data_IF_911633244164
#
_entry.id   IF_911633244164
#
_cell.length_a   1.000
_cell.length_b   1.000
_cell.length_c   1.000
_cell.angle_alpha   90.00
_cell.angle_beta   90.00
_cell.angle_gamma   90.00
#
_symmetry.space_group_name_H-M   'P 1'
#
loop_
_entity.id
_entity.type
_entity.pdbx_description
1 polymer ?
#
# COMPACT_ATOMS: atom_id res chain seq x y z
N UNK A 1 15.19 20.81 42.39
CA UNK A 1 14.18 19.92 41.98
C UNK A 1 14.20 18.68 42.13
N UNK A 2 13.13 17.89 42.47
CA UNK A 2 13.61 16.17 42.30
C UNK A 2 13.86 15.90 41.36
N UNK A 3 14.97 15.22 41.74
CA UNK A 3 14.88 14.46 40.29
C UNK A 3 13.83 13.50 39.50
N UNK A 4 12.63 13.21 39.96
CA UNK A 4 12.09 12.49 38.97
C UNK A 4 10.80 13.09 38.20
N UNK A 5 10.74 14.62 38.76
CA UNK A 5 10.16 15.83 37.95
C UNK A 5 10.65 15.96 36.67
N UNK A 6 11.92 15.98 36.66
CA UNK A 6 13.14 16.23 35.63
C UNK A 6 12.88 14.87 34.26
N UNK A 7 12.42 13.97 34.96
CA UNK A 7 12.90 13.22 34.12
C UNK A 7 11.43 12.76 33.14
N UNK A 8 10.13 13.47 34.30
CA UNK A 8 8.77 13.37 33.35
C UNK A 8 8.78 14.55 32.32
N UNK A 9 9.61 15.17 32.52
CA UNK A 9 9.67 16.78 31.63
C UNK A 9 10.69 15.94 30.98
N UNK A 10 11.88 15.83 30.49
CA UNK A 10 12.21 15.33 29.52
C UNK A 10 11.53 14.06 28.92
N UNK A 11 11.21 13.45 29.77
CA UNK A 11 9.94 11.98 28.48
C UNK A 11 9.29 12.90 27.84
N UNK A 12 8.49 14.10 28.37
CA UNK A 12 7.40 14.49 27.61
C UNK A 12 7.69 15.37 26.61
N UNK A 13 9.02 16.13 26.41
CA UNK A 13 9.69 16.36 25.73
C UNK A 13 10.38 15.49 24.50
N UNK A 14 11.10 14.75 25.09
CA UNK A 14 11.07 13.33 23.69
C UNK A 14 10.08 13.21 23.05
N UNK A 15 9.22 12.88 23.72
CA UNK A 15 7.84 12.34 22.70
C UNK A 15 7.61 13.51 21.79
N UNK A 16 7.25 14.78 22.18
CA UNK A 16 6.80 15.89 21.19
C UNK A 16 8.03 16.33 20.00
N UNK A 17 9.36 15.94 20.48
CA UNK A 17 10.45 16.02 19.62
C UNK A 17 10.37 14.94 18.43
N UNK A 18 10.02 13.28 19.02
CA UNK A 18 9.72 11.98 18.26
C UNK A 18 8.96 12.61 17.11
N UNK A 19 7.80 13.17 17.65
CA UNK A 19 6.94 13.23 16.72
C UNK A 19 7.08 14.70 15.58
N UNK A 20 8.02 15.69 16.07
CA UNK A 20 8.13 16.42 14.99
C UNK A 20 9.22 16.27 13.86
N UNK A 21 10.50 15.44 14.38
CA UNK A 21 11.55 15.48 13.44
C UNK A 21 11.53 13.89 13.36
N UNK A 22 10.90 12.76 13.24
CA UNK A 22 10.79 11.64 13.17
C UNK A 22 9.60 11.06 12.46
N UNK A 23 8.23 11.55 13.69
CA UNK A 23 7.64 10.58 12.76
C UNK A 23 6.69 11.56 11.56
N UNK A 24 6.61 12.93 11.59
CA UNK A 24 5.93 13.55 10.60
C UNK A 24 6.90 13.64 9.49
N UNK A 25 8.00 13.61 9.24
CA UNK A 25 9.23 13.96 8.08
C UNK A 25 9.09 11.87 7.84
N UNK A 26 8.86 10.86 8.57
CA UNK A 26 8.60 9.87 7.78
C UNK A 26 7.43 9.41 7.28
N UNK A 27 6.32 10.21 7.74
CA UNK A 27 5.03 10.34 7.17
C UNK A 27 4.85 11.29 5.46
N UNK A 28 5.68 12.37 5.79
CA UNK A 28 5.92 12.75 4.41
C UNK A 28 6.70 12.16 3.56
N UNK A 29 7.72 11.42 3.89
CA UNK A 29 8.27 10.42 2.90
C UNK A 29 7.75 9.26 2.46
N UNK A 30 6.68 8.91 3.61
CA UNK A 30 5.57 7.99 2.82
C UNK A 30 4.84 8.27 1.92
N UNK A 31 3.94 9.90 2.07
CA UNK A 31 3.43 9.93 1.12
C UNK A 31 4.08 10.52 -0.02
N UNK A 32 5.34 10.01 -0.60
CA UNK A 32 6.26 10.27 -1.33
C UNK A 32 6.67 9.41 -2.19
N UNK A 33 6.70 8.14 -1.14
CA UNK A 33 6.58 6.72 -1.64
C UNK A 33 5.10 6.26 -2.46
N UNK A 34 4.35 6.33 -1.38
CA UNK A 34 2.86 6.41 -2.39
C UNK A 34 2.36 7.03 -3.21
N UNK A 35 2.85 7.86 -3.56
CA UNK A 35 2.72 8.78 -4.95
C UNK A 35 3.62 8.49 -6.25
N UNK A 36 5.14 7.68 -5.70
CA UNK A 36 5.51 6.57 -6.87
C UNK A 36 4.58 5.29 -6.69
N UNK A 37 4.25 4.76 -6.03
CA UNK A 37 3.97 3.52 -6.23
C UNK A 37 1.95 4.03 -7.02
N UNK A 38 1.91 4.79 -6.67
CA UNK A 38 0.60 5.04 -7.78
C UNK A 38 0.69 5.42 -9.29
N UNK A 39 1.88 5.97 -8.85
CA UNK A 39 2.72 6.33 -10.32
C UNK A 39 2.86 5.00 -11.07
N UNK A 40 3.46 3.80 -10.70
CA UNK A 40 3.97 2.85 -11.25
C UNK A 40 2.80 2.11 -11.22
N UNK A 41 1.63 2.19 -10.33
CA UNK A 41 0.33 1.40 -10.77
C UNK A 41 -0.27 1.44 -12.60
N UNK A 42 -0.47 3.29 -12.15
CA UNK A 42 -1.39 3.63 -13.71
C UNK A 42 -0.26 3.41 -14.93
N UNK A 43 1.11 3.28 -15.11
CA UNK A 43 1.83 2.77 -15.85
C UNK A 43 1.34 1.58 -16.56
N UNK A 44 0.93 0.93 -15.22
CA UNK A 44 1.11 -0.76 -15.46
C UNK A 44 -0.45 -1.11 -16.24
N UNK A 45 -1.58 -0.53 -15.85
CA UNK A 45 -2.82 -0.57 -16.40
C UNK A 45 -3.14 -0.08 -17.54
N UNK A 46 -2.38 1.48 -18.30
CA UNK A 46 -2.29 1.46 -19.63
C UNK A 46 -1.01 0.37 -20.33
N UNK A 47 -0.27 -0.07 -19.97
CA UNK A 47 1.20 -0.94 -20.54
C UNK A 47 -0.41 -2.25 -20.16
N UNK A 48 -1.26 -2.63 -19.56
CA UNK A 48 -1.89 -3.74 -19.64
C UNK A 48 -3.29 -3.37 -21.12
N UNK A 49 -3.49 -2.28 -20.96
CA UNK A 49 -4.93 -2.02 -22.02
C UNK A 49 -4.77 -2.31 -22.86
N UNK A 50 -2.92 -1.55 -23.51
CA UNK A 50 -2.96 -1.58 -24.83
C UNK A 50 -2.20 -3.50 -24.94
N UNK A 51 -1.99 -4.49 -24.13
CA UNK A 51 -1.47 -5.53 -24.26
C UNK A 51 -2.76 -5.94 -24.66
N UNK A 52 -4.03 -5.98 -23.64
CA UNK A 52 -5.41 -6.75 -24.04
C UNK A 52 -5.64 -5.96 -25.24
N UNK A 53 -5.63 -4.98 -25.57
CA UNK A 53 -6.92 -4.24 -27.09
C UNK A 53 -5.52 -4.80 -28.16
N UNK A 54 -4.58 -5.51 -27.88
CA UNK A 54 -3.69 -5.86 -29.09
C UNK A 54 -4.15 -7.76 -29.35
N UNK A 55 -4.66 -8.21 -28.12
CA UNK A 55 -5.25 -9.63 -28.38
C UNK A 55 -6.93 -9.54 -28.39
N UNK A 56 -7.16 -8.77 -28.35
CA UNK A 56 -8.63 -8.46 -28.68
C UNK A 56 -8.68 -8.29 -30.11
N UNK A 57 -8.38 -8.00 -30.54
CA UNK A 57 -7.72 -7.27 -32.57
C UNK A 57 -7.70 -9.12 -33.14
N UNK A 58 -6.45 -9.42 -32.13
CA UNK A 58 -6.79 -10.92 -33.22
C UNK A 58 -7.69 -12.02 -33.02
N UNK A 59 -8.24 -11.89 -31.81
CA UNK A 59 -9.87 -12.56 -31.65
C UNK A 59 -10.56 -11.75 -32.23
N UNK A 60 -10.26 -10.44 -32.69
CA UNK A 60 -11.63 -10.11 -34.05
C UNK A 60 -11.09 -10.87 -35.51
N UNK A 61 -10.00 -10.86 -35.71
CA UNK A 61 -9.38 -11.66 -36.74
C UNK A 61 -10.33 -13.31 -36.81
N UNK A 62 -9.48 -13.48 -36.09
CA UNK A 62 -10.07 -15.01 -35.56
C UNK A 62 -11.86 -15.40 -35.73
N UNK A 63 -12.52 -14.42 -35.09
CA UNK A 63 -13.89 -14.31 -35.47
C UNK A 63 -14.12 -14.38 -36.71
N UNK A 64 -13.40 -13.95 -37.43
CA UNK A 64 -13.82 -13.93 -39.17
C UNK A 64 -13.33 -15.52 -40.13
N UNK A 65 -12.95 -16.25 -39.27
CA UNK A 65 -12.34 -17.51 -40.22
C UNK A 65 -13.62 -18.26 -39.80
N UNK A 66 -12.69 -19.10 -40.53
CA UNK A 66 -14.48 -20.37 -40.77
C UNK A 66 -14.42 -21.32 -39.86
N UNK A 67 -13.40 -21.42 -38.84
CA UNK A 67 -12.86 -22.74 -38.34
C UNK A 67 -12.22 -22.31 -37.14
N UNK A 68 -12.09 -21.36 -36.68
CA UNK A 68 -11.76 -20.33 -35.49
C UNK A 68 -12.53 -19.41 -34.69
N UNK A 69 -13.56 -19.49 -35.50
CA UNK A 69 -14.47 -18.52 -34.23
C UNK A 69 -14.57 -18.65 -32.75
N UNK A 70 -14.62 -19.76 -32.44
CA UNK A 70 -14.55 -20.35 -30.76
C UNK A 70 -13.35 -19.68 -30.09
N UNK A 71 -12.02 -19.45 -30.92
CA UNK A 71 -11.12 -19.61 -30.16
C UNK A 71 -10.97 -17.58 -30.15
N UNK A 72 -11.32 -17.30 -31.68
CA UNK A 72 -12.06 -16.15 -31.73
C UNK A 72 -12.51 -15.56 -30.51
N UNK A 73 -13.89 -15.76 -30.27
CA UNK A 73 -14.72 -15.56 -28.66
C UNK A 73 -13.68 -15.71 -27.82
N UNK A 74 -12.91 -16.56 -27.07
CA UNK A 74 -12.18 -17.00 -26.57
C UNK A 74 -11.17 -15.52 -25.99
N UNK A 75 -10.45 -15.13 -27.27
CA UNK A 75 -9.43 -14.05 -26.65
C UNK A 75 -10.17 -12.63 -26.91
N UNK A 76 -11.49 -12.69 -27.60
CA UNK A 76 -11.84 -11.45 -26.88
C UNK A 76 -12.65 -11.17 -25.48
N UNK A 77 -13.07 -12.42 -25.40
CA UNK A 77 -13.38 -12.25 -23.75
C UNK A 77 -12.57 -12.33 -22.95
N UNK A 78 -11.23 -13.10 -22.76
CA UNK A 78 -10.27 -12.55 -21.98
C UNK A 78 -9.78 -11.36 -22.05
N UNK A 79 -9.55 -10.86 -23.16
CA UNK A 79 -9.03 -8.79 -23.24
C UNK A 79 -10.19 -8.36 -22.10
N UNK A 80 -11.44 -8.51 -22.37
CA UNK A 80 -12.75 -8.03 -21.65
C UNK A 80 -12.58 -8.07 -20.46
N UNK A 81 -12.21 -9.69 -19.98
CA UNK A 81 -12.18 -10.01 -18.23
C UNK A 81 -11.11 -9.15 -18.02
N UNK A 82 -9.87 -8.96 -18.54
CA UNK A 82 -8.87 -8.02 -18.10
C UNK A 82 -9.28 -6.73 -18.02
N UNK A 83 -10.06 -6.05 -19.03
CA UNK A 83 -10.83 -4.72 -18.95
C UNK A 83 -11.29 -4.62 -17.62
N UNK A 84 -12.34 -5.43 -17.01
CA UNK A 84 -12.94 -5.84 -16.35
C UNK A 84 -12.32 -5.41 -14.75
N UNK A 85 -11.17 -6.47 -14.95
CA UNK A 85 -10.47 -6.45 -13.71
C UNK A 85 -10.02 -5.45 -13.32
N UNK A 86 -9.15 -4.94 -14.34
CA UNK A 86 -8.71 -3.21 -14.13
C UNK A 86 -9.65 -2.36 -13.68
N UNK A 87 -11.10 -2.19 -14.16
CA UNK A 87 -11.96 -1.31 -13.98
C UNK A 87 -12.21 -1.32 -11.93
N UNK A 88 -12.45 -2.59 -11.95
CA UNK A 88 -12.79 -2.75 -10.74
C UNK A 88 -11.33 -2.76 -9.66
N UNK A 89 -10.02 -2.95 -10.11
CA UNK A 89 -8.80 -2.34 -9.51
C UNK A 89 -8.64 -0.99 -9.15
N UNK A 90 -9.07 0.06 -10.33
CA UNK A 90 -9.36 1.33 -10.07
C UNK A 90 -9.90 1.90 -8.54
N UNK A 91 -11.17 1.49 -8.29
CA UNK A 91 -11.60 1.06 -6.75
C UNK A 91 -10.33 1.46 -5.80
N UNK A 92 -9.98 0.29 -5.64
CA UNK A 92 -8.57 0.31 -4.78
C UNK A 92 -7.19 1.50 -4.59
N UNK A 93 -7.06 1.82 -6.09
CA UNK A 93 -6.44 2.65 -6.56
C UNK A 93 -6.85 4.09 -6.03
N UNK A 94 -8.39 4.41 -6.31
CA UNK A 94 -8.76 5.74 -5.63
C UNK A 94 -8.93 5.89 -4.14
N UNK A 95 -9.55 4.39 -3.09
CA UNK A 95 -9.30 4.19 -1.97
C UNK A 95 -8.00 4.55 -1.57
N UNK A 96 -6.52 4.07 -2.20
CA UNK A 96 -5.08 4.69 -1.81
C UNK A 96 -5.00 6.11 -2.41
N UNK A 97 -5.29 6.59 -3.15
CA UNK A 97 -5.05 7.85 -3.18
C UNK A 97 -6.14 9.10 -2.37
N UNK A 98 -6.91 8.80 -2.56
CA UNK A 98 -8.15 9.44 -1.92
C UNK A 98 -8.04 9.27 -0.26
N UNK A 99 -8.47 8.38 -0.20
CA UNK A 99 -8.44 8.40 1.16
C UNK A 99 -7.12 7.63 2.14
N UNK A 100 -5.95 7.31 1.47
CA UNK A 100 -5.08 7.52 2.27
C UNK A 100 -3.98 8.57 1.88
N UNK A 101 -3.58 8.67 0.70
CA UNK A 101 -2.70 9.98 0.59
C UNK A 101 -2.94 11.00 0.80
N UNK A 102 -3.73 11.37 0.56
CA UNK A 102 -4.48 13.07 0.81
C UNK A 102 -4.99 13.20 2.05
N UNK A 103 -5.01 12.44 2.93
CA UNK A 103 -5.38 12.04 4.10
C UNK A 103 -3.97 12.48 4.91
N UNK A 104 -2.96 11.39 4.78
CA UNK A 104 -1.53 11.70 4.86
C UNK A 104 -0.92 12.76 4.59
N UNK A 105 -0.88 13.50 3.55
CA UNK A 105 -0.54 14.79 3.05
C UNK A 105 -1.08 16.14 3.91
N UNK A 106 -2.56 16.22 3.99
CA UNK A 106 -3.18 17.11 4.84
C UNK A 106 -2.88 16.76 6.22
N UNK A 107 -2.35 15.42 7.42
CA UNK A 107 -2.29 15.83 8.38
C UNK A 107 -0.96 16.29 8.71
N UNK A 108 -0.11 15.49 8.01
CA UNK A 108 1.49 16.25 8.28
C UNK A 108 1.78 17.73 8.60
N UNK A 109 0.66 18.41 7.34
CA UNK A 109 1.18 19.80 7.48
C UNK A 109 0.55 20.43 8.91
N UNK A 110 -0.58 19.66 9.07
CA UNK A 110 -1.45 20.13 10.31
C UNK A 110 -0.99 19.95 11.63
N UNK A 111 -0.16 18.79 11.65
CA UNK A 111 0.09 18.29 12.75
C UNK A 111 1.36 19.12 13.46
N UNK A 112 1.99 19.50 12.37
CA UNK A 112 3.61 19.96 12.82
C UNK A 112 3.77 21.56 13.83
N UNK A 113 2.00 22.14 12.85
CA UNK A 113 1.68 23.30 13.84
C UNK A 113 1.50 22.83 15.22
N UNK A 114 0.33 21.90 15.27
CA UNK A 114 -0.17 21.58 16.37
C UNK A 114 0.32 21.15 17.67
N UNK A 115 1.47 20.10 17.33
CA UNK A 115 2.65 19.73 18.13
C UNK A 115 3.77 20.67 18.83
N UNK A 116 3.99 21.72 17.80
CA UNK A 116 4.33 22.95 18.74
C UNK A 116 4.27 23.50 19.04
N UNK A 117 2.73 23.86 19.17
CA UNK A 117 2.62 24.46 19.66
C UNK A 117 1.58 24.12 21.20
N UNK A 118 1.61 22.93 20.94
CA UNK A 118 1.42 21.95 21.72
C UNK A 118 2.53 21.70 23.32
N UNK A 119 3.92 21.80 22.52
CA UNK A 119 5.07 21.23 23.14
C UNK A 119 5.63 22.78 24.01
N UNK A 120 5.33 24.08 23.22
CA UNK A 120 5.58 25.23 23.63
C UNK A 120 4.77 25.52 24.66
N UNK A 121 3.20 25.47 24.87
CA UNK A 121 2.60 25.62 26.07
C UNK A 121 2.99 24.74 27.13
N UNK A 122 3.38 23.00 27.03
CA UNK A 122 3.82 22.50 28.54
C UNK A 122 5.15 23.05 28.63
N UNK A 123 5.98 23.53 27.74
CA UNK A 123 7.16 23.83 28.18
C UNK A 123 7.26 25.46 28.79
N UNK A 124 6.49 26.04 29.03
CA UNK A 124 5.98 27.63 29.64
C UNK A 124 5.49 27.11 30.74
N UNK A 125 4.52 26.12 30.68
CA UNK A 125 3.87 26.31 31.95
C UNK A 125 4.51 25.18 33.13
N UNK A 126 5.56 24.86 32.39
CA UNK A 126 6.38 23.66 32.95
C UNK A 126 7.07 24.87 34.18
N UNK A 127 7.99 25.72 33.33
CA UNK A 127 9.09 26.34 33.87
C UNK A 127 8.30 27.59 34.78
N UNK A 128 6.58 27.70 34.47
CA UNK A 128 6.00 28.82 35.46
C UNK A 128 5.79 28.29 36.86
N UNK A 129 5.37 26.82 36.52
CA UNK A 129 5.30 26.14 37.58
C UNK A 129 6.53 25.58 38.85
N UNK A 130 7.73 25.16 37.91
CA UNK A 130 9.29 25.34 38.74
C UNK A 130 9.73 26.31 39.25
N UNK A 131 9.50 27.55 38.77
CA UNK A 131 9.81 28.78 39.17
C UNK A 131 9.14 29.04 40.92
N UNK A 132 7.94 29.48 40.60
CA UNK A 132 6.80 29.14 41.73
C UNK A 132 7.37 28.17 43.06
N UNK A 133 7.30 27.05 42.52
CA UNK A 133 7.63 26.18 43.51
C UNK A 133 8.97 26.49 43.83
N UNK A 134 9.78 26.91 43.34
CA UNK A 134 11.74 26.73 43.97
C UNK A 134 11.30 28.07 44.01
N UNK A 135 10.52 29.74 44.08
CA UNK A 135 10.33 30.88 45.22
C UNK A 135 9.35 30.37 46.66
N UNK A 136 8.79 29.61 46.44
CA UNK A 136 7.96 29.31 47.51
C UNK A 136 9.04 28.37 48.77
N UNK A 137 9.66 27.40 47.85
CA UNK A 137 10.80 26.75 49.07
C UNK A 137 12.14 27.62 49.34
N UNK A 138 12.29 28.61 48.84
CA UNK A 138 13.25 29.56 49.28
C UNK A 138 12.92 30.50 49.95
N UNK A 139 11.69 30.86 50.35
CA UNK A 139 10.63 31.85 51.17
C UNK A 139 10.64 30.62 52.32
N UNK A 140 10.17 29.44 52.52
CA UNK A 140 9.92 28.58 53.61
C UNK A 140 10.97 28.26 54.07
N UNK A 141 12.47 28.19 53.75
CA UNK A 141 14.00 28.05 54.08
C UNK A 141 14.34 29.45 54.38
N UNK A 142 13.75 30.63 54.08
CA UNK A 142 14.25 32.16 55.01
C UNK A 142 13.49 32.18 56.03
N UNK A 143 12.31 31.45 56.04
CA UNK A 143 11.19 31.51 57.21
C UNK A 143 11.80 30.38 58.30
N UNK A 144 12.35 29.69 57.78
CA UNK A 144 12.86 28.44 58.81
C UNK A 144 13.75 29.53 59.66
N UNK A 145 14.71 29.49 58.91
CA UNK A 145 15.67 30.62 59.71
C UNK A 145 15.54 31.67 60.52
N UNK A 146 14.34 32.29 59.90
CA UNK A 146 13.72 33.66 60.82
C UNK A 146 13.33 32.71 62.13
N UNK A 147 12.67 31.84 62.30
CA UNK A 147 11.71 30.95 63.59
C UNK A 147 10.56 31.53 63.01
N UNK A 148 10.00 32.06 61.50
CA UNK A 148 8.68 32.83 61.97
C UNK A 148 7.62 31.66 62.64
N UNK A 149 6.81 32.41 62.73
CA UNK A 149 5.31 31.16 63.51
C UNK A 149 4.33 30.81 62.49
N UNK A 150 4.82 31.21 61.18
CA UNK A 150 4.01 30.66 59.95
C UNK A 150 4.70 30.07 59.33
N UNK A 151 5.38 29.04 59.72
CA UNK A 151 6.32 28.25 58.58
C UNK A 151 5.38 26.99 58.48
N UNK A 152 4.57 26.94 59.25
CA UNK A 152 4.04 25.46 58.74
C UNK A 152 3.02 25.62 57.66
N UNK A 153 2.33 27.06 58.06
CA UNK A 153 1.45 27.12 56.66
C UNK A 153 2.17 27.10 55.54
N UNK A 154 3.26 27.66 55.40
CA UNK A 154 4.24 28.06 54.51
C UNK A 154 4.53 26.56 53.79
N UNK A 155 4.97 25.21 54.54
CA UNK A 155 4.77 24.26 54.58
C UNK A 155 3.99 23.45 53.46
N UNK A 156 2.58 23.46 54.06
CA UNK A 156 1.49 23.18 53.80
C UNK A 156 1.06 23.64 52.58
N UNK A 157 1.57 24.83 52.25
CA UNK A 157 1.42 25.39 50.87
C UNK A 157 2.43 24.88 49.75
N UNK A 158 3.72 24.35 50.00
CA UNK A 158 4.42 24.14 49.43
C UNK A 158 4.36 22.31 49.09
N UNK A 159 4.13 21.58 50.09
CA UNK A 159 3.74 20.57 49.52
C UNK A 159 2.36 20.80 48.36
N UNK A 160 1.51 21.11 48.77
CA UNK A 160 0.25 21.21 47.62
C UNK A 160 0.58 21.32 46.75
N UNK A 161 1.67 22.80 46.09
CA UNK A 161 2.41 23.19 45.12
C UNK A 161 3.13 22.03 44.38
N UNK A 162 3.72 21.57 45.77
CA UNK A 162 4.41 19.83 44.88
C UNK A 162 3.47 18.90 44.37
N UNK A 163 2.32 18.50 45.33
CA UNK A 163 1.33 17.63 45.05
C UNK A 163 0.91 17.90 43.39
N UNK A 164 0.17 19.41 43.18
CA UNK A 164 -0.21 19.75 42.05
C UNK A 164 0.81 19.64 40.77
N UNK A 165 2.31 19.75 41.05
CA UNK A 165 3.39 19.94 40.28
C UNK A 165 3.27 18.27 39.58
N UNK A 166 3.74 17.22 40.42
CA UNK A 166 3.48 16.04 40.29
C UNK A 166 2.36 15.43 39.35
N UNK A 167 1.41 15.83 39.86
CA UNK A 167 -0.26 15.91 39.17
C UNK A 167 0.12 16.58 37.47
N UNK A 168 0.00 17.45 37.05
CA UNK A 168 0.35 18.22 36.14
C UNK A 168 1.97 17.65 35.14
N UNK A 169 3.05 16.89 35.51
CA UNK A 169 3.94 16.49 34.87
C UNK A 169 3.36 15.02 34.00
N UNK A 170 2.84 14.60 34.86
CA UNK A 170 2.46 12.84 34.74
C UNK A 170 0.99 12.98 33.83
N UNK A 171 -0.20 13.61 34.12
CA UNK A 171 -1.28 14.20 33.31
C UNK A 171 -0.61 14.73 31.77
N UNK A 172 0.52 15.48 32.02
CA UNK A 172 1.05 15.89 30.52
C UNK A 172 1.70 15.17 29.69
N UNK A 173 2.80 13.59 30.37
CA UNK A 173 3.07 12.99 29.95
C UNK A 173 2.07 11.88 29.01
N UNK A 174 1.15 11.36 30.24
CA UNK A 174 0.21 10.44 29.63
C UNK A 174 -0.69 11.42 27.91
N UNK A 175 -1.07 12.80 28.06
CA UNK A 175 -1.24 13.72 27.06
C UNK A 175 -0.12 13.82 25.75
N UNK A 176 1.50 13.59 25.91
CA UNK A 176 2.00 13.53 24.86
C UNK A 176 1.88 12.14 24.25
N UNK A 177 2.08 11.01 25.22
CA UNK A 177 2.08 9.44 24.80
C UNK A 177 0.40 9.61 23.95
N UNK A 178 -1.02 9.76 24.20
CA UNK A 178 -1.82 9.42 23.61
C UNK A 178 -1.81 10.54 22.29
N UNK A 179 -1.04 11.24 22.31
CA UNK A 179 -1.02 12.12 21.04
C UNK A 179 -0.15 11.12 20.35
N UNK A 180 0.99 10.98 20.39
CA UNK A 180 1.78 9.97 19.80
C UNK A 180 1.22 8.92 19.42
N UNK A 181 0.53 7.99 20.14
CA UNK A 181 -0.03 6.63 20.10
C UNK A 181 -1.60 7.13 19.14
N UNK A 182 -2.07 8.24 18.75
CA UNK A 182 -3.10 8.95 17.72
C UNK A 182 -2.89 8.83 16.51
N UNK A 183 -1.39 9.16 16.23
CA UNK A 183 -0.70 9.02 15.11
C UNK A 183 0.00 7.25 14.62
N UNK A 184 0.07 6.65 15.22
CA UNK A 184 0.38 5.28 14.83
C UNK A 184 -1.08 4.28 14.87
N UNK A 185 -2.23 5.16 15.31
CA UNK A 185 -3.23 4.28 15.10
C UNK A 185 -3.84 4.92 14.03
N UNK A 186 -3.80 6.14 13.63
CA UNK A 186 -3.95 6.80 12.38
C UNK A 186 -3.68 5.86 10.84
N UNK A 187 -2.59 5.77 10.68
CA UNK A 187 -1.58 5.14 10.10
C UNK A 187 -2.01 3.63 9.84
N UNK A 188 -2.15 2.83 10.79
CA UNK A 188 -2.61 1.49 11.12
C UNK A 188 -4.02 1.35 10.34
N UNK A 189 -5.36 2.27 10.94
CA UNK A 189 -6.64 2.27 10.50
C UNK A 189 -6.58 2.75 8.83
N UNK A 190 -5.37 3.60 8.38
CA UNK A 190 -5.60 3.79 7.02
C UNK A 190 -5.25 2.87 5.72
N UNK A 191 -4.11 2.09 6.48
CA UNK A 191 -3.84 0.75 6.07
C UNK A 191 -4.86 -0.75 6.11
N UNK A 192 -5.34 -0.45 6.90
CA UNK A 192 -6.16 -1.51 7.23
C UNK A 192 -7.68 -1.09 6.44
N UNK A 193 -7.85 -0.01 5.97
CA UNK A 193 -9.23 0.08 5.11
C UNK A 193 -8.36 -0.32 3.90
N UNK A 194 -7.34 -0.02 3.34
CA UNK A 194 -6.65 -0.38 1.88
C UNK A 194 -6.88 -2.09 1.93
N UNK A 195 -6.20 -2.44 3.09
CA UNK A 195 -5.95 -4.09 2.98
C UNK A 195 -7.31 -4.26 3.04
N UNK A 196 -8.61 -4.22 3.13
CA UNK A 196 -9.70 -4.49 3.43
C UNK A 196 -10.52 -4.28 1.77
N UNK A 197 -10.18 -3.25 1.35
CA UNK A 197 -10.63 -3.01 -0.16
C UNK A 197 -9.67 -4.09 -1.49
N UNK A 198 -8.47 -4.14 -0.75
CA UNK A 198 -7.62 -5.33 -1.78
C UNK A 198 -8.08 -6.36 -1.12
N UNK A 199 -8.72 -6.72 -0.33
CA UNK A 199 -9.62 -8.20 0.02
C UNK A 199 -10.61 -8.54 -1.13
N UNK A 200 -11.69 -7.18 -1.11
CA UNK A 200 -12.68 -7.48 -1.80
C UNK A 200 -12.37 -7.33 -3.36
N UNK A 201 -11.92 -6.47 -3.36
CA UNK A 201 -11.16 -7.12 -4.92
C UNK A 201 -10.36 -8.18 -5.34
N UNK A 202 -9.99 -8.99 -4.94
CA UNK A 202 -9.53 -10.45 -4.75
C UNK A 202 -10.10 -11.27 -4.72
N UNK A 203 -11.07 -11.14 -3.74
CA UNK A 203 -12.10 -11.95 -3.48
C UNK A 203 -13.37 -11.69 -4.99
N UNK A 204 -13.84 -10.72 -5.56
CA UNK A 204 -14.05 -10.86 -6.73
C UNK A 204 -13.24 -11.06 -7.86
N UNK A 205 -12.36 -10.84 -7.92
CA UNK A 205 -10.93 -10.75 -9.53
C UNK A 205 -10.67 -12.53 -9.30
N UNK A 206 -10.91 -13.66 -8.22
CA UNK A 206 -10.93 -14.73 -7.74
C UNK A 206 -12.05 -15.38 -8.57
N UNK A 207 -13.12 -14.87 -8.29
CA UNK A 207 -14.82 -15.48 -8.37
C UNK A 207 -14.57 -15.19 -10.01
N UNK A 208 -14.77 -13.66 -10.64
CA UNK A 208 -14.61 -13.37 -12.33
C UNK A 208 -13.60 -15.07 -12.81
N UNK A 209 -12.58 -15.24 -12.49
CA UNK A 209 -11.50 -15.68 -13.17
C UNK A 209 -11.64 -16.78 -12.81
N UNK A 210 -11.95 -17.75 -12.07
CA UNK A 210 -12.26 -19.01 -11.40
C UNK A 210 -13.40 -19.59 -12.94
N UNK A 211 -14.26 -18.41 -13.22
CA UNK A 211 -15.87 -18.98 -13.88
C UNK A 211 -15.09 -19.19 -15.11
N UNK A 212 -14.64 -18.07 -15.50
CA UNK A 212 -13.84 -17.67 -16.80
C UNK A 212 -13.18 -18.77 -17.42
N UNK A 213 -12.03 -18.82 -16.53
CA UNK A 213 -10.82 -20.01 -17.20
C UNK A 213 -11.25 -21.30 -17.40
N UNK A 214 -12.63 -22.06 -16.73
CA UNK A 214 -13.06 -23.55 -16.98
C UNK A 214 -13.67 -23.63 -18.42
N UNK A 215 -14.59 -22.52 -18.26
CA UNK A 215 -14.84 -22.22 -19.80
C UNK A 215 -13.89 -22.12 -20.91
N UNK A 216 -13.24 -21.45 -20.95
CA UNK A 216 -12.20 -21.10 -21.58
C UNK A 216 -11.39 -22.75 -22.15
N UNK A 217 -11.22 -23.32 -20.88
CA UNK A 217 -10.29 -25.17 -21.18
C UNK A 217 -11.31 -25.81 -21.80
N UNK A 218 -12.66 -25.91 -21.39
CA UNK A 218 -13.22 -26.34 -22.18
C UNK A 218 -13.58 -26.54 -23.73
N UNK A 219 -14.04 -24.74 -24.06
CA UNK A 219 -13.65 -24.73 -25.69
C UNK A 219 -12.48 -24.61 -26.42
N UNK A 220 -11.39 -24.19 -25.69
CA UNK A 220 -10.07 -24.71 -26.66
C UNK A 220 -10.41 -26.04 -26.76
N UNK A 221 -10.19 -27.28 -25.49
CA UNK A 221 -10.29 -28.74 -25.55
C UNK A 221 -10.97 -29.21 -27.03
N UNK A 222 -12.25 -28.53 -26.94
CA UNK A 222 -13.60 -28.84 -27.56
C UNK A 222 -12.92 -28.98 -29.32
N UNK A 223 -12.89 -30.43 -29.69
CA UNK A 223 -12.69 -31.00 -31.10
C UNK A 223 -13.64 -30.37 -31.98
N UNK A 224 -13.61 -29.23 -32.98
CA UNK A 224 -14.39 -29.03 -34.24
C UNK A 224 -15.61 -30.78 -34.34
N UNK A 225 -16.58 -30.53 -34.43
CA UNK A 225 -17.32 -31.39 -35.04
C UNK A 225 -16.82 -32.04 -36.46
N UNK A 226 -16.68 -33.15 -36.46
CA UNK A 226 -16.01 -33.90 -37.87
C UNK A 226 -17.12 -33.34 -39.34
N UNK A 227 -16.87 -32.37 -39.81
CA UNK A 227 -18.51 -32.54 -41.24
C UNK A 227 -17.71 -33.97 -41.92
N UNK A 228 -18.81 -34.60 -41.35
CA UNK A 228 -19.85 -35.64 -42.12
C UNK A 228 -19.18 -35.76 -43.68
N UNK A 229 -18.66 -35.03 -44.43
CA UNK A 229 -18.81 -35.40 -46.12
C UNK A 229 -19.38 -36.42 -46.30
N UNK A 230 -20.63 -36.42 -46.42
CA UNK A 230 -21.69 -37.23 -47.18
C UNK A 230 -20.94 -37.75 -48.55
N UNK A 231 -20.75 -39.00 -48.99
CA UNK A 231 -20.40 -39.88 -50.12
C UNK A 231 -21.34 -39.47 -51.08
N UNK A 232 -21.21 -38.39 -52.01
CA UNK A 232 -21.99 -38.41 -53.52
C UNK A 232 -21.38 -39.53 -54.61
N UNK A 233 -21.91 -40.89 -54.50
CA UNK A 233 -22.08 -42.44 -55.50
C UNK A 233 -22.34 -41.39 -57.07
N UNK A 234 -21.43 -42.09 -57.41
CA UNK A 234 -21.53 -42.50 -59.16
C UNK A 234 -20.61 -41.64 -59.89
N UNK A 235 -19.68 -42.39 -60.76
CA UNK A 235 -19.25 -42.16 -61.83
C UNK A 235 -17.57 -41.96 -62.04
N UNK A 236 -16.92 -43.38 -62.45
CA UNK A 236 -15.83 -43.14 -63.12
C UNK A 236 -15.84 -43.70 -64.94
N UNK A 237 -14.53 -43.65 -65.48
CA UNK A 237 -14.02 -42.47 -65.78
C UNK A 237 -13.40 -42.44 -67.37
N UNK A 238 -12.83 -41.40 -67.82
CA UNK A 238 -11.91 -41.75 -68.74
C UNK A 238 -10.77 -40.43 -68.76
N UNK A 239 -9.76 -41.10 -69.06
CA UNK A 239 -8.41 -40.72 -69.23
C UNK A 239 -7.75 -39.90 -70.86
N UNK A 240 -7.15 -39.30 -71.55
CA UNK A 240 -5.83 -40.08 -71.17
C UNK A 240 -4.17 -39.02 -71.03
N UNK A 241 -3.22 -39.87 -71.26
CA UNK A 241 -1.98 -39.50 -70.77
C UNK A 241 -1.21 -38.28 -71.60
N UNK A 242 0.19 -38.18 -70.75
CA UNK A 242 1.45 -37.69 -71.33
C UNK A 242 1.23 -36.01 -71.14
N UNK A 243 2.93 -35.83 -70.16
CA UNK A 243 3.84 -36.45 -70.40
C UNK A 243 4.67 -35.29 -69.31
N UNK A 244 5.83 -36.50 -68.96
CA UNK A 244 6.95 -35.80 -68.26
C UNK A 244 7.44 -34.38 -68.05
N UNK A 245 8.32 -34.66 -66.54
CA UNK A 245 9.52 -34.16 -66.08
C UNK A 245 9.46 -32.65 -65.57
N UNK A 246 10.61 -32.82 -64.53
CA UNK A 246 10.89 -31.56 -63.83
C UNK A 246 11.02 -31.62 -62.22
N UNK A 247 12.64 -32.55 -62.25
CA UNK A 247 13.08 -32.64 -61.05
C UNK A 247 13.35 -31.23 -60.33
N UNK A 248 13.58 -30.77 -59.11
CA UNK A 248 14.77 -30.52 -58.33
C UNK A 248 14.58 -29.93 -57.00
N UNK A 249 14.87 -30.78 -55.94
CA UNK A 249 14.93 -30.38 -54.42
C UNK A 249 15.76 -29.96 -53.66
N UNK A 250 15.63 -29.35 -52.69
CA UNK A 250 16.10 -29.80 -51.33
C UNK A 250 16.70 -28.17 -51.12
N UNK A 251 16.86 -27.49 -49.81
CA UNK A 251 17.57 -27.06 -49.06
C UNK A 251 18.20 -25.57 -48.13
N UNK A 252 17.57 -25.69 -46.95
CA UNK A 252 18.29 -25.67 -45.83
C UNK A 252 18.51 -23.91 -45.12
N UNK A 253 17.68 -23.23 -44.41
CA UNK A 253 18.37 -22.24 -43.89
C UNK A 253 17.75 -21.28 -42.82
N UNK A 254 17.01 -21.93 -41.28
CA UNK A 254 16.26 -20.91 -40.94
C UNK A 254 17.70 -19.84 -39.92
N UNK A 255 17.56 -18.49 -39.49
CA UNK A 255 17.74 -17.92 -38.86
C UNK A 255 16.73 -17.00 -38.18
N UNK A 256 17.06 -17.72 -36.56
CA UNK A 256 16.19 -16.53 -35.63
C UNK A 256 16.77 -16.06 -34.59
N UNK A 257 16.95 -14.70 -34.34
CA UNK A 257 17.56 -14.07 -33.56
C UNK A 257 17.28 -14.38 -32.11
N UNK A 258 17.89 -14.97 -30.94
CA UNK A 258 17.61 -15.64 -29.72
C UNK A 258 16.60 -14.14 -28.53
N UNK A 259 15.75 -14.49 -28.35
CA UNK A 259 15.19 -13.53 -26.82
C UNK A 259 15.79 -14.35 -25.98
N UNK A 260 16.47 -13.66 -25.22
CA UNK A 260 16.69 -14.09 -23.42
C UNK A 260 15.25 -14.28 -22.54
N UNK A 261 14.90 -15.61 -22.89
CA UNK A 261 13.99 -16.11 -21.89
C UNK A 261 14.57 -15.66 -20.62
N UNK A 262 14.60 -15.03 -19.57
CA UNK A 262 14.92 -14.71 -17.93
C UNK A 262 13.43 -15.72 -17.58
N UNK A 263 13.57 -17.08 -17.07
CA UNK A 263 12.35 -17.94 -16.77
C UNK A 263 11.55 -17.49 -15.32
N UNK A 264 10.76 -18.38 -14.74
CA UNK A 264 10.18 -17.15 -13.50
C UNK A 264 10.68 -17.93 -12.03
N UNK A 265 11.86 -18.27 -12.22
CA UNK A 265 12.37 -18.49 -10.92
C UNK A 265 13.48 -17.73 -9.82
N UNK A 266 13.54 -16.36 -10.72
CA UNK A 266 14.29 -15.08 -9.81
C UNK A 266 12.90 -14.43 -9.38
N UNK A 267 11.93 -14.61 -9.82
CA UNK A 267 10.90 -13.52 -8.76
C UNK A 267 10.37 -14.24 -7.61
N UNK A 268 10.66 -15.33 -7.06
CA UNK A 268 11.19 -16.61 -5.63
C UNK A 268 11.67 -15.43 -4.31
N UNK A 269 13.17 -14.80 -5.18
CA UNK A 269 14.31 -14.77 -4.62
C UNK A 269 14.23 -13.11 -3.71
N UNK A 270 13.13 -12.63 -4.30
CA UNK A 270 12.83 -11.28 -3.57
C UNK A 270 12.20 -11.15 -2.57
N UNK A 271 11.39 -12.07 -2.17
CA UNK A 271 10.37 -12.66 -1.43
C UNK A 271 11.06 -13.02 -0.13
N UNK A 272 12.27 -13.84 -0.58
CA UNK A 272 12.74 -14.81 1.00
C UNK A 272 13.62 -13.88 1.60
N UNK A 273 14.33 -12.73 1.50
CA UNK A 273 15.14 -12.22 2.96
C UNK A 273 15.15 -11.55 4.05
N UNK A 274 13.99 -11.34 4.28
CA UNK A 274 13.40 -10.69 5.56
C UNK A 274 12.79 -11.93 6.94
N UNK A 275 13.55 -13.54 6.52
CA UNK A 275 13.22 -14.06 7.71
C UNK A 275 14.79 -14.64 7.94
N UNK A 276 15.37 -14.29 9.14
CA UNK A 276 16.43 -14.57 9.61
C UNK A 276 17.29 -13.12 10.23
N UNK A 277 17.27 -13.18 11.15
CA UNK A 277 18.08 -12.17 12.28
C UNK A 277 17.38 -11.76 13.85
N UNK A 278 17.34 -13.21 14.51
CA UNK A 278 17.44 -12.34 15.86
C UNK A 278 18.02 -13.57 16.42
N UNK A 279 19.17 -13.56 17.30
CA UNK A 279 19.31 -14.27 18.41
C UNK A 279 18.91 -13.33 19.93
#
# INVERSE_FOLDING_TARGET
MAPEMDQFYRSTMAIYKSILEQFNPALENLVYLGNNYLRAFHALSEAAEVYFSAIQKIGEQALQSSTSQILGEILVQMSDTQRHLNSDLEVVVQTFHGDLLQHMEKNTKLDMQFIKDSRQHYEIEYRHRAANLEKCMSELWRMERKRDKNVREMKESVNRLHAQMQTFVSESQRAAELEEKRRYRFLAEKHLLLSNTFLQFFGRARGTLQNRVLLWKEQTLSRAPTVRRTPREGQLPSAPQSARAGSDGVGGGLRRPAEAVLGPRRLAALLTVTRRGNP
#
